data_IF_514578012679
#
_entry.id   IF_514578012679
#
_cell.length_a   1.000
_cell.length_b   1.000
_cell.length_c   1.000
_cell.angle_alpha   90.00
_cell.angle_beta   90.00
_cell.angle_gamma   90.00
#
_symmetry.space_group_name_H-M   'P 1'
#
loop_
_entity.id
_entity.type
_entity.pdbx_description
1 polymer ?
#
# COMPACT_ATOMS: atom_id res chain seq x y z
N UNK A 1 1.55 -39.70 -67.50
CA UNK A 1 2.23 -39.84 -66.62
C UNK A 1 1.54 -38.88 -65.58
N UNK A 2 0.89 -39.28 -64.88
CA UNK A 2 0.25 -38.95 -63.21
C UNK A 2 1.54 -37.50 -62.70
N UNK A 3 1.13 -36.46 -62.26
CA UNK A 3 1.37 -36.33 -60.81
C UNK A 3 0.53 -34.26 -60.34
N UNK A 4 0.09 -34.48 -59.64
CA UNK A 4 -1.03 -33.65 -58.95
C UNK A 4 -0.13 -32.90 -57.73
N UNK A 5 0.13 -31.58 -57.44
CA UNK A 5 0.10 -30.96 -56.23
C UNK A 5 -0.09 -29.48 -56.49
N UNK A 6 -1.48 -29.22 -55.23
CA UNK A 6 -2.06 -27.73 -55.04
C UNK A 6 -1.14 -27.26 -54.52
N UNK A 7 -1.81 -25.69 -54.30
CA UNK A 7 -1.63 -24.60 -53.42
C UNK A 7 -2.18 -22.96 -53.81
N UNK A 8 -3.10 -23.24 -53.75
CA UNK A 8 -4.22 -22.26 -52.35
C UNK A 8 -3.12 -21.21 -51.90
N UNK A 9 -3.57 -19.95 -51.77
CA UNK A 9 -3.23 -18.96 -50.94
C UNK A 9 -3.76 -17.22 -51.50
N UNK A 10 -5.47 -17.17 -51.78
CA UNK A 10 -5.97 -16.20 -51.81
C UNK A 10 -5.79 -14.99 -50.45
N UNK A 11 -5.28 -14.20 -50.36
CA UNK A 11 -4.82 -12.86 -49.54
C UNK A 11 -6.01 -11.90 -49.96
N UNK A 12 -7.40 -11.97 -48.64
CA UNK A 12 -8.00 -11.80 -49.13
C UNK A 12 -8.00 -9.85 -48.10
N UNK A 13 -7.97 -8.61 -49.20
CA UNK A 13 -8.53 -7.38 -48.75
C UNK A 13 -9.50 -7.20 -48.14
N UNK A 14 -9.96 -7.08 -46.69
CA UNK A 14 -10.97 -6.83 -46.50
C UNK A 14 -10.58 -5.13 -45.75
N UNK A 15 -10.90 -3.94 -46.40
CA UNK A 15 -11.13 -2.91 -45.37
C UNK A 15 -12.33 -2.64 -44.57
N UNK A 16 -11.98 -2.27 -43.93
CA UNK A 16 -12.81 -1.27 -43.14
C UNK A 16 -13.09 -0.70 -41.96
N UNK A 17 -13.52 0.23 -41.52
CA UNK A 17 -13.48 0.85 -40.31
C UNK A 17 -13.31 1.35 -38.69
N UNK A 18 -12.50 2.84 -39.14
CA UNK A 18 -12.72 3.62 -37.62
C UNK A 18 -13.63 3.07 -36.35
N UNK A 19 -13.31 2.56 -35.65
CA UNK A 19 -13.92 1.88 -34.33
C UNK A 19 -14.05 3.18 -33.51
N UNK A 20 -15.20 4.03 -33.50
CA UNK A 20 -15.57 4.66 -32.41
C UNK A 20 -15.75 3.90 -31.38
N UNK A 21 -15.42 4.72 -30.14
CA UNK A 21 -15.43 3.96 -28.68
C UNK A 21 -16.46 4.36 -28.28
N UNK A 22 -17.33 3.25 -28.03
CA UNK A 22 -18.49 3.41 -27.15
C UNK A 22 -18.10 3.41 -25.61
N UNK A 23 -17.94 4.09 -25.09
CA UNK A 23 -17.39 4.23 -23.94
C UNK A 23 -19.36 3.51 -22.76
N UNK A 24 -19.05 2.36 -22.22
CA UNK A 24 -20.16 1.65 -21.58
C UNK A 24 -18.91 2.36 -20.38
N UNK A 25 -19.78 2.78 -18.99
CA UNK A 25 -18.87 2.86 -17.83
C UNK A 25 -18.57 1.70 -17.42
N UNK A 26 -17.21 1.24 -18.08
CA UNK A 26 -16.43 0.12 -17.06
C UNK A 26 -15.63 1.44 -16.86
N UNK A 27 -14.91 1.21 -15.73
CA UNK A 27 -13.92 1.47 -15.10
C UNK A 27 -12.62 1.13 -15.68
N UNK A 28 -11.86 2.38 -16.70
CA UNK A 28 -10.83 1.39 -17.29
C UNK A 28 -9.65 1.61 -16.44
N UNK A 29 -8.99 0.72 -15.74
CA UNK A 29 -7.96 0.53 -15.58
C UNK A 29 -6.35 1.64 -16.06
N UNK A 30 -6.18 2.77 -14.89
CA UNK A 30 -5.40 3.90 -15.88
C UNK A 30 -3.78 2.96 -15.44
N UNK A 31 -3.63 2.26 -16.70
CA UNK A 31 -2.04 2.18 -16.94
C UNK A 31 -1.58 3.49 -17.71
N UNK A 32 -0.66 3.68 -16.43
CA UNK A 32 0.74 4.96 -16.58
C UNK A 32 1.52 3.73 -16.64
N UNK A 33 2.52 3.76 -17.89
CA UNK A 33 3.64 3.03 -18.20
C UNK A 33 4.73 3.10 -16.85
N UNK A 34 5.37 2.62 -16.26
CA UNK A 34 5.92 3.28 -15.00
C UNK A 34 5.16 3.52 -13.38
N UNK A 35 3.95 3.52 -13.27
CA UNK A 35 3.40 3.37 -12.47
C UNK A 35 2.87 2.10 -11.86
N UNK A 36 3.15 1.60 -10.65
CA UNK A 36 2.77 0.03 -10.12
C UNK A 36 1.47 0.81 -9.56
N UNK A 37 0.49 0.89 -9.51
CA UNK A 37 -0.93 1.18 -8.79
C UNK A 37 -1.04 -0.03 -8.11
N UNK A 38 -0.48 -0.29 -6.93
CA UNK A 38 -0.81 -1.99 -6.54
C UNK A 38 -2.35 -1.04 -5.99
N UNK A 39 -3.19 -2.15 -5.99
CA UNK A 39 -5.17 -2.01 -5.92
C UNK A 39 -4.69 -2.20 -4.50
N UNK A 40 -5.61 -1.77 -3.33
CA UNK A 40 -5.84 -1.51 -1.94
C UNK A 40 -6.77 -2.66 -1.61
N UNK A 41 -5.70 -3.80 -1.98
CA UNK A 41 -6.07 -5.23 -1.59
C UNK A 41 -6.41 -5.66 -0.34
N UNK A 42 -6.34 -5.50 0.45
CA UNK A 42 -6.99 -6.41 1.71
C UNK A 42 -8.18 -5.66 2.19
N UNK A 43 -9.63 -6.61 1.79
CA UNK A 43 -10.88 -6.35 2.56
C UNK A 43 -10.71 -6.95 3.69
N UNK A 44 -10.33 -6.69 5.01
CA UNK A 44 -10.34 -7.18 6.16
C UNK A 44 -11.63 -7.38 6.54
N UNK A 45 -11.99 -8.75 6.48
CA UNK A 45 -12.87 -9.64 6.82
C UNK A 45 -14.23 -8.77 7.77
N UNK A 46 -14.54 -7.64 7.48
CA UNK A 46 -15.59 -6.77 8.36
C UNK A 46 -16.29 -7.49 9.62
N UNK A 47 -16.63 -8.79 9.30
CA UNK A 47 -17.25 -9.69 10.44
C UNK A 47 -16.46 -9.99 11.76
N UNK A 48 -15.15 -9.64 11.75
CA UNK A 48 -14.76 -9.47 12.65
C UNK A 48 -13.92 -8.33 13.32
N UNK A 49 -14.28 -7.56 12.73
CA UNK A 49 -13.81 -5.80 13.35
C UNK A 49 -14.37 -5.73 14.54
N UNK A 50 -13.43 -5.73 15.66
CA UNK A 50 -14.26 -5.33 17.25
C UNK A 50 -14.58 -3.54 17.79
N UNK A 51 -14.58 -3.29 16.43
CA UNK A 51 -14.73 -1.80 16.51
C UNK A 51 -13.43 -0.70 16.53
N UNK A 52 -13.11 0.25 17.61
CA UNK A 52 -11.72 0.29 17.70
C UNK A 52 -10.81 -0.40 18.78
N UNK A 53 -9.64 -0.54 18.01
CA UNK A 53 -8.46 -1.44 18.88
C UNK A 53 -7.66 0.00 19.36
N UNK A 54 -7.42 -0.73 20.71
CA UNK A 54 -6.40 0.36 21.43
C UNK A 54 -4.54 -0.53 21.06
N UNK A 55 -4.40 0.54 20.24
CA UNK A 55 -2.44 -0.23 20.11
C UNK A 55 -1.65 0.29 20.80
N UNK A 56 -1.41 1.60 21.63
CA UNK A 56 -0.68 1.88 22.82
C UNK A 56 -1.12 1.41 23.95
N UNK A 57 -0.08 1.41 24.84
CA UNK A 57 -0.51 0.77 26.37
C UNK A 57 -0.38 2.09 27.35
N UNK A 58 0.60 2.84 26.38
CA UNK A 58 0.84 3.75 27.77
C UNK A 58 -0.29 5.18 28.18
N UNK A 59 0.09 5.64 29.36
CA UNK A 59 -0.80 6.65 29.48
C UNK A 59 -0.57 8.12 29.17
N UNK A 60 0.11 8.00 28.61
CA UNK A 60 0.60 9.67 27.65
C UNK A 60 0.10 9.67 26.40
N UNK A 61 -0.30 11.32 26.11
CA UNK A 61 -1.26 11.45 24.99
C UNK A 61 -0.53 10.80 23.54
N UNK A 62 -0.99 10.20 22.92
CA UNK A 62 -0.45 9.87 21.47
C UNK A 62 -1.35 10.50 20.37
N UNK A 63 -0.33 11.48 19.56
CA UNK A 63 -0.51 12.56 18.52
C UNK A 63 0.28 11.98 16.96
N UNK A 64 -0.17 12.60 16.20
CA UNK A 64 0.59 12.10 14.99
C UNK A 64 0.18 11.32 14.44
N UNK A 65 0.01 10.11 14.68
CA UNK A 65 -0.10 8.67 13.57
C UNK A 65 0.24 8.53 12.34
N UNK A 66 0.57 7.84 11.99
CA UNK A 66 1.50 7.49 10.66
C UNK A 66 1.07 5.83 9.89
N UNK A 67 0.82 5.59 9.14
CA UNK A 67 0.16 4.26 8.93
C UNK A 67 0.73 3.95 7.62
N UNK A 68 1.28 2.64 7.11
CA UNK A 68 1.76 2.06 6.28
C UNK A 68 1.26 0.68 6.06
N UNK A 69 1.40 0.26 4.98
CA UNK A 69 1.42 -1.30 4.97
C UNK A 69 2.83 -2.29 4.36
N UNK A 70 3.79 -3.16 4.74
CA UNK A 70 4.80 -3.41 4.49
C UNK A 70 4.32 -4.89 3.20
N UNK A 71 5.43 -5.60 2.80
CA UNK A 71 5.39 -6.28 1.32
C UNK A 71 4.77 -7.48 2.03
N UNK A 72 4.49 -8.05 3.51
CA UNK A 72 4.29 -9.33 3.74
C UNK A 72 2.62 -8.49 4.03
N UNK A 73 1.99 -7.40 3.66
CA UNK A 73 1.01 -7.39 4.24
C UNK A 73 0.15 -6.75 5.54
N UNK A 74 1.66 -6.81 6.36
CA UNK A 74 1.26 -6.02 7.49
C UNK A 74 1.19 -4.53 7.93
N UNK A 75 0.19 -4.33 8.97
CA UNK A 75 -0.28 -3.11 9.40
C UNK A 75 0.72 -2.57 9.66
N UNK A 76 1.73 -1.51 9.55
CA UNK A 76 2.52 -0.71 10.11
C UNK A 76 1.98 0.62 10.47
N UNK A 77 1.91 0.73 11.85
CA UNK A 77 1.84 2.36 11.98
C UNK A 77 3.28 2.80 13.38
N UNK A 78 3.20 4.26 13.10
CA UNK A 78 4.01 5.18 14.11
C UNK A 78 3.04 5.58 14.13
N UNK A 79 3.74 6.35 15.96
CA UNK A 79 3.00 7.36 16.39
C UNK A 79 3.89 7.98 17.56
N UNK A 80 3.49 9.67 18.16
CA UNK A 80 4.38 10.12 19.01
C UNK A 80 3.48 9.45 19.92
N UNK A 81 3.84 9.51 21.35
CA UNK A 81 3.56 9.26 22.85
C UNK A 81 4.09 10.50 23.37
N UNK A 82 3.63 12.00 23.47
CA UNK A 82 3.57 12.96 24.08
C UNK A 82 4.52 12.65 25.79
N UNK A 83 4.91 12.44 26.30
CA UNK A 83 5.26 12.62 27.67
C UNK A 83 5.75 13.47 28.20
N UNK A 84 6.10 14.94 27.48
CA UNK A 84 5.85 16.49 28.09
C UNK A 84 6.07 17.13 26.56
N UNK A 85 5.45 18.57 26.86
CA UNK A 85 5.81 19.19 25.62
C UNK A 85 7.10 19.69 25.52
N UNK A 86 8.00 19.09 25.92
CA UNK A 86 9.63 19.20 25.26
C UNK A 86 10.52 17.70 25.35
N UNK A 87 9.62 16.40 24.88
CA UNK A 87 9.88 15.11 25.25
C UNK A 87 8.78 14.33 24.46
N UNK A 88 9.08 13.52 23.36
CA UNK A 88 7.97 12.83 22.50
C UNK A 88 8.98 11.68 22.37
N UNK A 89 8.42 10.24 22.25
CA UNK A 89 8.58 9.38 21.93
C UNK A 89 7.74 8.72 20.28
N UNK A 90 8.76 8.34 18.99
CA UNK A 90 8.48 7.66 18.39
C UNK A 90 7.37 5.82 18.67
N UNK A 91 6.45 5.55 19.01
CA UNK A 91 6.64 4.20 19.01
C UNK A 91 6.53 3.43 17.47
N UNK A 92 6.86 2.20 17.30
CA UNK A 92 6.38 1.50 16.39
C UNK A 92 5.47 0.50 16.28
N UNK A 93 4.33 0.08 16.06
CA UNK A 93 3.23 -0.75 16.01
C UNK A 93 2.97 -1.69 14.96
N UNK A 94 2.82 -2.86 14.89
CA UNK A 94 2.16 -3.47 13.53
C UNK A 94 1.57 -4.87 13.88
N UNK A 95 0.75 -5.02 12.81
CA UNK A 95 -0.21 -6.38 12.98
C UNK A 95 -0.13 -7.08 11.85
N UNK A 96 -0.55 -8.04 11.63
CA UNK A 96 -0.93 -9.11 10.70
C UNK A 96 -2.52 -9.01 10.40
N UNK A 97 -3.46 -9.28 11.60
CA UNK A 97 -4.63 -9.54 11.44
C UNK A 97 -5.46 -8.05 11.63
N UNK A 98 -5.20 -6.68 11.68
CA UNK A 98 -5.73 -5.65 12.08
C UNK A 98 -6.67 -5.38 13.95
N UNK A 99 -6.38 -6.38 14.24
CA UNK A 99 -6.75 -6.89 15.77
C UNK A 99 -5.80 -7.29 16.70
N UNK A 100 -4.62 -7.95 16.60
CA UNK A 100 -3.75 -7.97 17.37
C UNK A 100 -2.39 -6.77 16.94
N UNK A 101 -1.69 -6.39 18.16
CA UNK A 101 -0.89 -5.61 17.72
C UNK A 101 0.50 -5.56 18.57
N UNK A 102 1.39 -5.25 17.81
CA UNK A 102 2.97 -5.84 18.81
C UNK A 102 3.88 -4.66 18.50
N UNK A 103 4.54 -3.79 19.88
CA UNK A 103 5.68 -3.21 19.69
C UNK A 103 6.73 -3.03 19.94
N UNK A 104 7.07 -3.31 18.60
CA UNK A 104 8.78 -3.57 18.67
C UNK A 104 9.75 -2.83 18.98
N UNK A 105 9.58 -1.53 19.06
CA UNK A 105 10.38 -0.68 18.97
C UNK A 105 9.78 0.58 19.50
N UNK A 106 10.54 1.97 19.56
CA UNK A 106 10.26 3.26 20.07
C UNK A 106 11.32 3.89 19.64
N UNK A 107 11.71 5.20 18.94
CA UNK A 107 12.26 5.77 19.19
C UNK A 107 12.23 7.50 19.88
N UNK A 108 13.78 7.32 20.37
CA UNK A 108 13.99 8.91 20.92
C UNK A 108 15.24 9.64 20.55
N UNK A 109 14.93 11.02 20.39
CA UNK A 109 15.97 11.94 20.26
C UNK A 109 17.14 12.36 21.74
N UNK A 110 18.57 12.29 21.44
CA UNK A 110 18.93 12.77 22.84
C UNK A 110 19.01 14.34 23.08
N UNK A 111 18.34 15.47 21.50
CA UNK A 111 18.31 16.52 21.94
C UNK A 111 17.19 16.96 20.97
N UNK A 112 16.31 17.84 21.50
CA UNK A 112 14.84 18.07 20.63
C UNK A 112 14.00 16.98 21.16
N UNK A 113 12.36 17.75 20.53
CA UNK A 113 11.51 16.72 20.36
C UNK A 113 11.43 15.95 18.80
N UNK A 114 11.41 15.11 19.27
CA UNK A 114 10.81 14.14 17.73
C UNK A 114 9.34 14.79 17.19
N UNK A 115 9.49 14.81 16.21
CA UNK A 115 7.73 15.31 15.54
C UNK A 115 7.91 14.74 14.24
N UNK A 116 6.39 15.01 13.75
CA UNK A 116 6.06 14.06 12.29
C UNK A 116 6.48 13.14 11.67
N UNK A 117 6.16 11.84 12.48
CA UNK A 117 6.67 10.63 12.09
C UNK A 117 5.97 10.43 10.54
N UNK A 118 7.10 9.82 9.69
CA UNK A 118 6.08 8.77 8.38
C UNK A 118 6.75 7.67 8.15
N UNK A 119 6.07 7.52 7.65
CA UNK A 119 6.53 6.00 7.21
C UNK A 119 5.65 5.90 5.80
N UNK A 120 6.92 5.63 5.34
CA UNK A 120 6.95 4.49 3.72
C UNK A 120 7.55 2.77 3.57
N UNK A 121 6.63 2.18 2.62
CA UNK A 121 6.88 1.36 2.64
C UNK A 121 7.43 0.96 0.95
N UNK A 122 8.78 0.62 0.90
CA UNK A 122 9.56 0.98 -0.31
C UNK A 122 9.64 -0.44 -1.21
N UNK A 123 8.65 -0.99 -2.08
CA UNK A 123 8.61 -1.95 -2.95
C UNK A 123 10.25 -2.69 -3.21
N UNK A 124 10.91 -1.56 -4.14
CA UNK A 124 11.93 -2.03 -4.42
C UNK A 124 13.09 -2.56 -3.58
N UNK A 125 12.87 -2.38 -2.30
CA UNK A 125 14.17 -2.79 -1.38
C UNK A 125 13.24 -3.50 -0.01
N UNK A 126 12.30 -3.90 -0.29
CA UNK A 126 11.04 -4.49 0.70
C UNK A 126 11.02 -4.00 2.23
N UNK A 127 11.52 -2.83 2.25
CA UNK A 127 11.76 -2.04 3.75
C UNK A 127 10.80 -1.22 3.62
N UNK A 128 10.47 -0.83 5.10
CA UNK A 128 9.43 0.31 5.78
C UNK A 128 10.97 1.41 6.67
N UNK A 129 10.89 2.00 5.63
CA UNK A 129 10.91 3.38 6.48
C UNK A 129 10.51 4.41 7.21
N UNK A 130 11.45 4.95 8.15
CA UNK A 130 10.86 5.77 9.39
C UNK A 130 11.43 7.15 9.05
N UNK A 131 11.05 8.22 8.82
CA UNK A 131 11.77 9.38 9.14
C UNK A 131 10.66 10.46 10.02
N UNK A 132 11.19 11.25 10.67
CA UNK A 132 11.30 12.28 11.40
C UNK A 132 11.80 13.50 11.45
N UNK A 133 11.31 14.95 11.89
CA UNK A 133 11.91 15.67 12.07
C UNK A 133 12.39 16.09 13.81
#
# INVERSE_FOLDING_TARGET
MRKIVALVGVLVLVASMTSAINGTNGTRDAYIEDTCIVPLHKTIATSNLQGNVQISTGEENDITPTITVDGNGRVVVAYLSQASILEHYIYLAYSEDGSTWELPAYVYTESGVAASPYLDYMPGTGKVTLSYV
#
